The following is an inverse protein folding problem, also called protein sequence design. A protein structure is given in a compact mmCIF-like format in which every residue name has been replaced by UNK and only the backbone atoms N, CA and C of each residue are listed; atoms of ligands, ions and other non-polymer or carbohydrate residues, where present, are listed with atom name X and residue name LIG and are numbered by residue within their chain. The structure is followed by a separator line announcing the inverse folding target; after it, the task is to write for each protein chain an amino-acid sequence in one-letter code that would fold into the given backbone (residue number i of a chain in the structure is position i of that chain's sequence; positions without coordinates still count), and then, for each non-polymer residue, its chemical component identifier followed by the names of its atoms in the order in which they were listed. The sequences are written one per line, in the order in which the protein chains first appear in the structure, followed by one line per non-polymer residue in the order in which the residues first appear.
data_IF_303406686135
#
_entry.id   IF_303406686135
#
_cell.length_a   1.000
_cell.length_b   1.000
_cell.length_c   1.000
_cell.angle_alpha   90.00
_cell.angle_beta   90.00
_cell.angle_gamma   90.00
#
_symmetry.space_group_name_H-M   'P 1'
#
loop_
_entity.id
_entity.type
_entity.pdbx_description
1 polymer ?
#
# COMPACT_ATOMS: atom_id res chain seq x y z
N UNK A 1 -18.26 -13.73 -21.08
CA UNK A 1 -18.54 -12.66 -19.73
C UNK A 1 -16.79 -12.26 -19.46
N UNK A 2 -16.04 -11.55 -18.82
CA UNK A 2 -14.56 -11.12 -19.19
C UNK A 2 -14.06 -11.91 -18.16
N UNK A 3 -12.64 -12.53 -18.89
CA UNK A 3 -11.57 -13.04 -17.88
C UNK A 3 -11.39 -12.37 -16.65
N UNK A 4 -11.47 -13.65 -15.91
CA UNK A 4 -10.44 -12.96 -14.39
C UNK A 4 -9.80 -11.94 -14.55
N UNK A 5 -9.59 -11.26 -13.63
CA UNK A 5 -8.04 -10.95 -13.54
C UNK A 5 -6.77 -11.37 -13.12
N UNK A 6 -5.73 -11.15 -13.77
CA UNK A 6 -4.73 -12.07 -13.76
C UNK A 6 -4.17 -12.30 -12.08
N UNK A 7 -3.59 -13.36 -11.50
CA UNK A 7 -3.44 -13.73 -9.96
C UNK A 7 -1.32 -13.12 -10.26
N UNK A 8 -1.28 -11.81 -10.03
CA UNK A 8 -0.13 -11.55 -10.04
C UNK A 8 0.56 -11.68 -8.42
N UNK A 9 -0.45 -11.49 -7.38
CA UNK A 9 -0.41 -11.15 -6.00
C UNK A 9 -0.99 -12.81 -5.46
N UNK A 10 -0.23 -13.65 -4.48
CA UNK A 10 -0.93 -14.34 -3.57
C UNK A 10 -1.50 -13.88 -2.39
N UNK A 11 -2.65 -13.91 -2.40
CA UNK A 11 -4.01 -13.30 -1.28
C UNK A 11 -3.16 -13.83 -0.30
N UNK A 12 -2.85 -15.11 0.08
CA UNK A 12 -2.44 -15.88 1.58
C UNK A 12 -1.21 -15.34 2.05
N UNK A 13 -0.02 -14.70 1.40
CA UNK A 13 1.13 -14.26 1.32
C UNK A 13 0.80 -12.67 1.40
N UNK A 14 -0.03 -12.06 1.13
CA UNK A 14 -0.40 -10.42 1.22
C UNK A 14 -0.77 -10.57 2.66
N UNK A 15 -1.69 -11.29 3.20
CA UNK A 15 -2.08 -11.65 4.52
C UNK A 15 -1.02 -11.86 5.62
N UNK A 16 -0.52 -12.88 5.23
CA UNK A 16 0.88 -13.14 6.24
C UNK A 16 1.94 -12.09 6.46
N UNK A 17 2.06 -11.31 5.01
CA UNK A 17 2.69 -10.09 5.36
C UNK A 17 2.50 -9.15 6.10
N UNK A 18 1.61 -8.61 6.13
CA UNK A 18 0.52 -7.53 6.81
C UNK A 18 0.29 -7.92 8.30
N UNK A 19 0.41 -9.43 8.58
CA UNK A 19 0.16 -10.13 9.98
C UNK A 19 1.37 -10.05 10.62
N UNK A 20 2.37 -10.79 9.96
CA UNK A 20 3.63 -10.60 10.24
C UNK A 20 4.64 -8.92 10.77
N UNK A 21 4.04 -8.04 9.59
CA UNK A 21 4.59 -6.35 9.96
C UNK A 21 3.53 -6.19 11.25
N UNK A 22 2.68 -6.39 11.16
CA UNK A 22 2.07 -5.90 12.66
C UNK A 22 2.09 -6.58 13.82
N UNK A 23 2.61 -7.72 14.15
CA UNK A 23 3.79 -8.83 15.12
C UNK A 23 4.77 -8.03 15.17
N UNK A 24 5.81 -7.49 14.08
CA UNK A 24 7.07 -7.23 14.32
C UNK A 24 7.35 -5.54 15.10
N UNK A 25 5.67 -4.59 15.11
CA UNK A 25 5.88 -3.25 15.38
C UNK A 25 5.61 -3.73 16.57
N UNK A 26 5.40 -4.82 17.79
CA UNK A 26 5.97 -4.72 18.92
C UNK A 26 7.33 -4.78 19.11
N UNK A 27 8.12 -4.64 18.44
CA UNK A 27 9.85 -4.91 18.56
C UNK A 27 10.18 -2.89 18.98
N UNK A 28 10.98 -2.90 19.54
CA UNK A 28 11.45 -1.45 19.85
C UNK A 28 11.65 -0.62 18.94
N UNK A 29 12.64 -1.35 17.97
CA UNK A 29 13.27 -0.58 16.66
C UNK A 29 12.50 -0.60 15.38
N UNK A 30 11.34 -1.21 15.32
CA UNK A 30 10.39 -2.10 14.34
C UNK A 30 10.62 -0.51 13.39
N UNK A 31 10.91 -0.65 11.93
CA UNK A 31 10.86 0.32 10.65
C UNK A 31 9.04 0.91 10.60
N UNK A 32 8.85 2.17 10.78
CA UNK A 32 7.37 2.65 10.32
C UNK A 32 7.95 3.84 9.50
N UNK A 33 8.53 4.00 9.30
CA UNK A 33 8.84 5.19 8.21
C UNK A 33 7.82 5.57 7.32
N UNK A 34 7.94 4.01 6.64
CA UNK A 34 6.72 4.62 5.27
C UNK A 34 5.15 4.51 5.40
N UNK A 35 4.89 4.16 6.74
CA UNK A 35 3.61 4.23 6.87
C UNK A 35 2.91 5.58 7.53
N UNK A 36 4.00 6.03 8.59
CA UNK A 36 4.44 7.49 9.49
C UNK A 36 4.28 8.52 7.81
N UNK A 37 5.03 8.55 7.27
CA UNK A 37 5.01 9.28 5.80
C UNK A 37 3.42 9.59 5.34
N UNK A 38 3.09 8.56 4.80
CA UNK A 38 1.56 7.86 4.27
C UNK A 38 0.68 9.13 5.21
N UNK A 39 0.73 8.51 6.46
CA UNK A 39 -0.67 8.85 7.60
C UNK A 39 0.24 10.79 7.43
N UNK A 40 1.07 11.36 7.72
CA UNK A 40 1.56 12.76 7.50
C UNK A 40 1.31 12.78 6.16
N UNK A 41 1.42 12.45 4.74
CA UNK A 41 0.92 13.13 3.53
C UNK A 41 -0.75 13.34 3.95
N UNK A 42 -1.42 12.28 4.53
CA UNK A 42 -2.71 12.22 3.99
C UNK A 42 -3.54 13.54 5.09
N UNK A 43 -2.86 13.70 5.95
CA UNK A 43 -3.04 14.48 7.20
C UNK A 43 -2.58 16.29 6.55
N UNK A 44 -1.60 16.40 5.78
CA UNK A 44 -1.03 17.65 5.16
C UNK A 44 -2.38 17.71 4.24
N UNK A 45 -2.65 16.78 3.51
CA UNK A 45 -2.79 17.20 2.08
C UNK A 45 -4.83 17.36 1.94
N UNK A 46 -5.60 16.91 3.41
CA UNK A 46 -6.79 17.12 3.98
C UNK A 46 -6.92 18.23 4.53
N UNK A 47 -5.50 19.13 5.10
CA UNK A 47 -5.47 20.66 5.97
C UNK A 47 -5.30 21.53 4.76
N UNK A 48 -4.57 21.06 3.75
CA UNK A 48 -4.80 21.98 2.23
C UNK A 48 -6.05 22.36 1.69
N UNK A 49 -6.55 21.13 1.85
CA UNK A 49 -7.72 21.20 0.89
C UNK A 49 -8.87 21.40 1.89
N UNK A 50 -8.99 21.72 3.30
CA UNK A 50 -9.81 22.21 4.12
C UNK A 50 -11.00 21.24 4.56
N UNK A 51 -10.53 20.06 4.42
CA UNK A 51 -11.86 18.42 3.87
C UNK A 51 -11.62 18.21 6.00
N UNK A 52 -13.03 18.27 6.22
CA UNK A 52 -12.70 18.15 7.93
C UNK A 52 -14.32 16.93 7.81
N UNK A 53 -13.54 15.99 7.46
CA UNK A 53 -14.67 14.84 7.51
C UNK A 53 -15.60 14.60 8.67
N UNK A 54 -16.59 14.43 8.86
CA UNK A 54 -17.80 14.04 9.78
C UNK A 54 -17.35 12.49 10.08
N UNK A 55 -17.79 11.77 8.86
CA UNK A 55 -17.12 9.96 9.05
C UNK A 55 -16.25 9.67 7.83
N UNK A 56 -15.49 8.91 8.45
CA UNK A 56 -14.03 8.42 7.49
C UNK A 56 -13.66 7.06 7.83
N UNK A 57 -13.30 6.28 6.42
CA UNK A 57 -12.32 5.11 6.35
C UNK A 57 -11.02 5.00 6.60
N UNK A 58 -10.01 4.10 7.38
CA UNK A 58 -9.05 4.56 7.07
C UNK A 58 -8.50 2.79 6.90
N UNK A 59 -8.42 2.39 5.80
CA UNK A 59 -7.81 1.20 5.50
C UNK A 59 -6.34 1.06 5.21
N UNK A 60 -5.64 0.24 6.55
CA UNK A 60 -4.50 -0.29 6.27
C UNK A 60 -3.45 0.29 7.13
N UNK A 61 -4.00 1.94 7.87
CA UNK A 61 -3.12 1.65 8.75
C UNK A 61 -2.96 1.27 10.25
N UNK A 62 -2.10 0.18 10.31
CA UNK A 62 -2.19 -0.67 11.66
C UNK A 62 -1.66 -0.05 13.01
N UNK A 63 -0.62 0.92 12.52
CA UNK A 63 -0.83 2.30 13.95
C UNK A 63 -2.10 3.00 14.46
N UNK A 64 -3.29 3.07 14.27
CA UNK A 64 -3.97 3.90 14.09
C UNK A 64 -3.51 5.45 14.25
N UNK A 65 -2.45 5.40 13.57
CA UNK A 65 -1.97 7.34 13.91
C UNK A 65 -3.48 7.54 13.29
N UNK A 66 -3.69 7.71 12.00
CA UNK A 66 -4.39 8.81 11.11
C UNK A 66 -5.80 8.59 11.33
N UNK A 67 -6.69 7.40 11.87
CA UNK A 67 -7.57 7.45 12.61
C UNK A 67 -7.97 7.80 14.40
N UNK A 68 -6.53 8.10 15.00
CA UNK A 68 -6.88 9.00 16.06
C UNK A 68 -6.99 10.31 15.53
N UNK A 69 -6.00 10.89 14.95
CA UNK A 69 -5.60 11.97 14.15
C UNK A 69 -7.19 12.16 13.98
N UNK A 70 -7.71 12.06 12.97
CA UNK A 70 -8.82 12.23 12.56
C UNK A 70 -10.36 12.47 13.90
N UNK A 71 -10.45 11.29 14.33
CA UNK A 71 -11.25 11.34 16.06
C UNK A 71 -11.08 12.60 16.87
N UNK A 72 -9.22 12.57 17.31
CA UNK A 72 -9.62 14.06 17.55
C UNK A 72 -9.82 15.60 16.76
N UNK A 73 -10.00 15.01 15.43
CA UNK A 73 -10.60 16.40 14.76
C UNK A 73 -12.39 16.33 14.65
N UNK A 74 -13.00 15.76 15.58
CA UNK A 74 -14.38 14.78 15.91
C UNK A 74 -15.11 14.08 14.76
N UNK A 75 -13.87 13.52 13.92
CA UNK A 75 -14.49 12.49 12.98
C UNK A 75 -15.09 10.90 13.56
N UNK A 76 -15.74 10.95 13.03
CA UNK A 76 -16.41 8.82 12.87
C UNK A 76 -15.20 8.63 12.26
N UNK A 77 -14.51 7.25 12.71
CA UNK A 77 -13.47 6.72 11.76
C UNK A 77 -13.54 5.34 12.29
N UNK A 78 -13.82 4.81 10.95
CA UNK A 78 -13.93 3.22 10.97
C UNK A 78 -12.61 2.95 10.07
N UNK A 79 -12.10 2.18 11.00
CA UNK A 79 -10.72 1.12 10.50
C UNK A 79 -11.03 -0.23 9.88
N UNK A 80 -10.50 -0.48 9.01
CA UNK A 80 -10.35 -1.53 8.24
C UNK A 80 -8.61 -2.33 8.16
N UNK A 81 -8.75 -3.50 8.11
CA UNK A 81 -7.09 -3.95 7.53
C UNK A 81 -7.67 -4.92 7.06
N UNK A 82 -6.76 -5.43 5.49
CA UNK A 82 -6.83 -6.24 5.15
C UNK A 82 -6.51 -8.04 5.94
N UNK A 83 -5.49 -8.31 6.52
CA UNK A 83 -5.24 -9.19 7.36
C UNK A 83 -6.44 -9.40 8.56
N UNK A 84 -7.41 -9.07 8.69
CA UNK A 84 -8.39 -8.74 9.63
C UNK A 84 -9.51 -9.33 8.72
N UNK A 85 -9.77 -9.52 7.98
CA UNK A 85 -10.88 -9.82 6.59
C UNK A 85 -11.58 -8.64 6.22
N UNK A 86 -10.90 -7.62 6.13
CA UNK A 86 -11.58 -6.86 4.70
C UNK A 86 -10.53 -6.85 3.17
N UNK A 87 -11.90 -7.00 2.39
CA UNK A 87 -11.30 -7.17 0.85
C UNK A 87 -11.71 -5.64 -0.38
N UNK A 88 -10.44 -5.29 -0.52
CA UNK A 88 -10.17 -4.24 -1.31
C UNK A 88 -11.23 -4.33 -2.56
N UNK A 89 -11.21 -5.50 -3.27
CA UNK A 89 -11.53 -6.04 -4.61
C UNK A 89 -13.36 -6.25 -4.54
N UNK A 90 -13.78 -6.24 -3.08
CA UNK A 90 -14.86 -6.44 -2.92
C UNK A 90 -15.99 -5.28 -2.50
N UNK A 91 -17.22 -5.12 -2.84
CA UNK A 91 -18.06 -4.29 -2.59
C UNK A 91 -17.73 -3.37 -0.50
N UNK A 92 -17.53 -2.44 -0.55
CA UNK A 92 -16.81 -1.71 0.42
C UNK A 92 -18.24 -2.43 1.53
N UNK A 93 -18.28 -2.52 3.42
CA UNK A 93 -19.46 -2.91 3.67
C UNK A 93 -20.29 -1.76 4.13
N UNK A 94 -19.92 -0.29 4.25
CA UNK A 94 -20.56 0.96 4.08
C UNK A 94 -20.06 1.69 3.09
N UNK A 95 -21.10 3.18 2.97
CA UNK A 95 -20.52 4.14 2.18
C UNK A 95 -20.97 4.90 2.69
N UNK A 96 -21.09 6.32 2.26
CA UNK A 96 -21.28 7.24 2.72
C UNK A 96 -20.05 7.98 3.61
N UNK A 97 -18.63 7.96 3.00
CA UNK A 97 -17.13 8.90 3.76
C UNK A 97 -17.26 9.43 2.86
N UNK A 98 -17.24 10.53 4.05
CA UNK A 98 -16.35 11.83 3.37
C UNK A 98 -15.06 11.88 3.11
N UNK A 99 -14.36 10.70 3.91
CA UNK A 99 -13.22 10.72 3.71
C UNK A 99 -12.65 9.03 3.64
N UNK A 100 -12.01 8.39 2.51
CA UNK A 100 -11.33 7.28 2.59
C UNK A 100 -9.75 7.14 2.30
N UNK A 101 -9.34 6.80 3.15
CA UNK A 101 -7.63 6.77 3.55
C UNK A 101 -7.33 5.41 2.86
N UNK A 102 -6.29 4.89 2.46
CA UNK A 102 -6.15 3.69 2.10
C UNK A 102 -4.52 3.31 1.90
N UNK A 103 -3.81 3.20 2.69
CA UNK A 103 -2.42 2.83 3.14
C UNK A 103 -1.99 1.64 2.55
N UNK A 104 -0.54 1.73 1.96
CA UNK A 104 0.09 0.45 1.35
C UNK A 104 -0.45 -0.78 1.17
N UNK A 105 -2.02 -0.64 0.40
CA UNK A 105 -3.57 -2.00 0.81
C UNK A 105 -3.18 -2.11 -0.88
N UNK A 106 -3.46 -1.29 -1.53
CA UNK A 106 -3.88 -1.47 -3.07
C UNK A 106 -2.36 -1.67 -4.13
N UNK A 107 -1.39 -1.68 -3.76
CA UNK A 107 -0.18 -1.65 -4.94
C UNK A 107 -0.20 -3.66 -4.72
N UNK A 108 -1.23 -3.82 -4.00
CA UNK A 108 -0.60 -5.77 -4.46
C UNK A 108 -2.39 -6.23 -4.36
N UNK A 109 -3.09 -5.64 -4.58
CA UNK A 109 -4.22 -6.08 -5.13
C UNK A 109 -4.16 -6.68 -6.60
N UNK A 110 -5.12 -7.87 -7.27
CA UNK A 110 -4.77 -8.06 -8.83
C UNK A 110 -5.74 -7.74 -9.21
N UNK A 111 -6.88 -6.98 -8.83
CA UNK A 111 -8.11 -6.24 -9.56
C UNK A 111 -7.98 -4.72 -9.06
N UNK A 112 -7.02 -4.27 -9.81
CA UNK A 112 -7.00 -3.15 -8.54
C UNK A 112 -7.67 -1.89 -9.54
N UNK A 113 -8.18 -1.78 -10.86
CA UNK A 113 -9.84 -1.36 -10.85
C UNK A 113 -10.84 -1.01 -10.41
N UNK A 114 -11.56 -3.17 -10.48
CA UNK A 114 -12.65 -3.14 -9.72
C UNK A 114 -12.07 -2.17 -8.09
N UNK A 115 -10.79 -2.43 -7.26
CA UNK A 115 -11.20 -2.35 -6.14
C UNK A 115 -11.05 -0.53 -5.91
N UNK A 116 -10.43 0.21 -6.40
CA UNK A 116 -10.57 1.32 -6.99
C UNK A 116 -12.60 1.92 -7.27
N UNK A 117 -12.83 1.08 -8.18
CA UNK A 117 -14.42 1.41 -8.20
C UNK A 117 -15.34 1.32 -6.81
N UNK A 118 -14.63 -0.07 -6.07
CA UNK A 118 -15.15 -0.16 -4.67
C UNK A 118 -15.20 0.88 -3.73
N UNK A 119 -14.15 1.16 -3.81
CA UNK A 119 -13.48 2.59 -2.95
C UNK A 119 -14.33 3.69 -3.24
N UNK A 120 -14.33 4.18 -4.38
CA UNK A 120 -15.25 5.08 -5.28
C UNK A 120 -16.60 4.95 -4.48
N UNK A 121 -17.32 3.84 -4.69
CA UNK A 121 -18.51 3.47 -4.32
C UNK A 121 -18.85 3.68 -2.76
N UNK A 122 -17.98 3.55 -2.30
CA UNK A 122 -18.02 3.63 -0.43
C UNK A 122 -18.06 5.42 -0.23
N UNK A 123 -18.10 5.81 -1.13
CA UNK A 123 -17.77 7.80 -0.80
C UNK A 123 -19.35 8.23 -1.00
N UNK A 124 -19.58 8.87 -0.12
CA UNK A 124 -20.57 10.27 -0.05
C UNK A 124 -20.13 11.27 -1.38
N UNK A 125 -21.61 11.64 -1.62
CA UNK A 125 -21.22 12.92 -2.93
C UNK A 125 -20.10 13.86 -2.52
N UNK A 126 -19.45 13.52 -3.34
CA UNK A 126 -18.25 15.10 -2.86
C UNK A 126 -17.41 14.52 -2.27
N UNK A 127 -17.04 13.24 -1.33
CA UNK A 127 -16.19 12.62 -0.93
C UNK A 127 -14.87 12.89 -1.39
N UNK A 128 -13.74 12.66 -0.39
CA UNK A 128 -12.58 12.63 -0.77
C UNK A 128 -11.83 11.70 -0.76
N UNK A 129 -11.27 10.72 -1.28
CA UNK A 129 -10.33 9.55 -1.36
C UNK A 129 -8.48 10.23 -1.48
N UNK A 130 -7.70 9.53 -0.72
CA UNK A 130 -6.84 9.56 -0.53
C UNK A 130 -5.70 7.94 -0.54
N UNK A 131 -5.46 7.79 -1.60
CA UNK A 131 -4.49 6.42 -1.26
C UNK A 131 -3.31 6.38 -1.67
N UNK A 132 -2.06 5.87 -1.02
CA UNK A 132 -0.81 5.78 -0.86
C UNK A 132 -0.29 4.76 -0.75
N UNK A 133 1.07 4.22 -1.61
CA UNK A 133 1.28 3.14 -1.28
C UNK A 133 2.55 3.35 -2.41
N UNK A 134 3.31 2.05 -2.26
CA UNK A 134 4.74 2.28 -2.69
C UNK A 134 4.79 1.80 -4.16
N UNK A 135 5.30 2.89 -5.04
CA UNK A 135 5.21 2.85 -6.64
C UNK A 135 6.83 2.68 -7.34
N UNK A 136 6.28 2.92 -8.74
CA UNK A 136 7.82 2.21 -9.42
C UNK A 136 8.81 3.50 -9.16
N UNK A 137 10.16 2.98 -9.43
CA UNK A 137 11.10 3.49 -9.07
C UNK A 137 11.81 2.52 -7.54
N UNK A 138 10.61 2.47 -6.84
CA UNK A 138 11.15 2.03 -5.29
C UNK A 138 12.21 1.17 -5.21
N UNK A 139 13.02 1.14 -4.24
CA UNK A 139 13.93 -0.19 -4.03
C UNK A 139 14.62 -0.27 -5.03
N UNK A 140 15.39 0.77 -5.86
CA UNK A 140 16.70 0.59 -6.84
C UNK A 140 18.19 -0.07 -6.80
N UNK A 141 18.89 0.00 -5.75
CA UNK A 141 19.80 -0.18 -5.26
C UNK A 141 19.78 -2.01 -4.95
N UNK A 142 18.41 -2.34 -4.42
CA UNK A 142 17.95 -3.71 -4.07
C UNK A 142 17.55 -4.45 -5.25
N UNK A 143 16.86 -3.88 -6.15
CA UNK A 143 16.28 -4.32 -7.44
C UNK A 143 18.12 -5.12 -8.62
N UNK A 144 18.87 -3.79 -8.54
CA UNK A 144 20.13 -3.97 -8.99
C UNK A 144 20.82 -5.10 -8.12
N UNK A 145 20.91 -5.38 -7.21
CA UNK A 145 21.36 -6.53 -6.44
C UNK A 145 20.83 -7.88 -6.75
N UNK A 146 19.49 -8.06 -6.70
CA UNK A 146 18.67 -8.78 -6.73
C UNK A 146 18.99 -9.43 -8.65
N UNK A 147 18.94 -8.87 -9.11
CA UNK A 147 19.42 -8.45 -10.47
C UNK A 147 20.74 -9.23 -10.78
N UNK A 148 21.53 -8.76 -10.21
CA UNK A 148 23.26 -9.03 -10.33
C UNK A 148 23.61 -10.27 -9.89
N UNK A 149 22.63 -10.51 -8.34
CA UNK A 149 22.22 -12.15 -7.36
C UNK A 149 21.49 -13.13 -8.62
N UNK A 150 20.84 -12.93 -9.53
CA UNK A 150 20.12 -13.67 -10.48
C UNK A 150 21.08 -14.26 -11.84
N UNK A 151 22.27 -13.41 -11.84
CA UNK A 151 23.04 -13.47 -13.25
C UNK A 151 21.96 -13.94 -14.50
N UNK A 152 22.34 -14.81 -15.20
CA UNK A 152 22.15 -14.97 -16.85
C UNK A 152 20.20 -15.74 -16.31
N UNK A 153 20.14 -16.21 -15.13
CA UNK A 153 18.46 -16.16 -14.93
C UNK A 153 17.91 -15.31 -13.75
N UNK A 154 17.19 -14.31 -14.81
CA UNK A 154 16.56 -13.33 -14.01
C UNK A 154 15.12 -13.74 -13.18
N UNK A 155 14.99 -13.77 -12.17
CA UNK A 155 13.24 -13.89 -11.14
C UNK A 155 12.76 -12.74 -10.87
N UNK A 156 11.78 -12.88 -11.18
CA UNK A 156 10.52 -12.07 -10.49
C UNK A 156 10.46 -11.50 -8.62
N UNK A 157 11.57 -10.98 -8.31
CA UNK A 157 11.99 -10.22 -7.33
C UNK A 157 11.24 -9.43 -6.47
N UNK A 158 10.90 -8.20 -7.13
CA UNK A 158 10.13 -7.07 -6.80
C UNK A 158 8.45 -7.23 -7.55
N UNK A 159 7.86 -6.84 -6.93
CA UNK A 159 6.51 -6.62 -7.41
C UNK A 159 6.11 -6.17 -8.34
N UNK A 160 5.75 -5.86 -9.53
CA UNK A 160 5.21 -5.00 -10.60
C UNK A 160 4.63 -3.91 -9.61
N UNK A 161 5.26 -2.65 -10.40
CA UNK A 161 4.96 -1.36 -9.54
C UNK A 161 4.30 -0.42 -10.54
N UNK A 162 3.33 0.39 -10.10
CA UNK A 162 2.28 1.13 -10.23
C UNK A 162 3.09 2.81 -10.32
N UNK A 163 3.47 3.26 -11.67
CA UNK A 163 4.15 4.73 -12.43
C UNK A 163 2.74 5.41 -11.89
N UNK A 164 3.20 7.16 -11.81
CA UNK A 164 2.20 7.93 -11.65
C UNK A 164 1.13 8.24 -13.17
N UNK A 165 1.78 7.86 -14.36
CA UNK A 165 1.24 7.94 -15.55
C UNK A 165 -0.04 7.08 -15.82
N UNK A 166 0.66 5.83 -15.25
CA UNK A 166 -0.16 4.69 -14.88
C UNK A 166 -1.01 4.83 -14.60
N UNK A 167 -1.14 5.14 -12.79
CA UNK A 167 -2.20 5.56 -12.11
C UNK A 167 -3.19 6.47 -12.46
N UNK A 168 -2.85 7.76 -13.06
CA UNK A 168 -3.59 8.89 -13.85
C UNK A 168 -4.38 8.03 -14.85
N UNK A 169 -4.03 7.71 -15.69
CA UNK A 169 -5.23 6.46 -16.76
C UNK A 169 -5.73 5.47 -16.00
N UNK A 170 -5.39 5.17 -14.92
CA UNK A 170 -6.52 3.92 -14.25
C UNK A 170 -7.44 4.96 -13.45
N UNK A 171 -7.51 6.24 -12.80
CA UNK A 171 -8.23 6.57 -12.68
C UNK A 171 -9.17 7.03 -13.15
N UNK A 172 -8.84 7.69 -14.29
CA UNK A 172 -9.43 8.28 -15.04
C UNK A 172 -10.50 6.86 -16.40
N UNK A 173 -9.94 5.94 -16.30
CA UNK A 173 -10.60 4.77 -16.54
C UNK A 173 -11.72 3.97 -15.49
N UNK A 174 -11.72 4.39 -14.33
CA UNK A 174 -12.27 4.29 -13.00
C UNK A 174 -13.26 5.35 -12.66
N UNK A 175 -12.88 6.24 -13.61
CA UNK A 175 -14.21 7.20 -13.64
C UNK A 175 -14.01 8.13 -12.24
N UNK A 176 -13.03 8.83 -11.91
CA UNK A 176 -12.77 9.77 -11.06
C UNK A 176 -12.80 11.29 -11.37
N UNK A 177 -13.37 12.29 -10.87
CA UNK A 177 -13.65 12.95 -11.14
C UNK A 177 -12.43 14.55 -11.88
N UNK A 178 -11.67 14.01 -10.53
CA UNK A 178 -10.72 15.38 -10.54
C UNK A 178 -9.41 14.80 -9.82
N UNK A 179 -8.84 13.20 -10.76
CA UNK A 179 -7.71 12.95 -9.95
C UNK A 179 -6.17 13.35 -9.83
N UNK A 180 -5.46 13.26 -8.73
CA UNK A 180 -4.00 14.01 -8.53
C UNK A 180 -3.43 12.33 -8.78
N UNK A 181 -2.48 12.81 -9.09
CA UNK A 181 -1.44 11.55 -8.73
C UNK A 181 0.00 11.93 -9.03
N UNK A 182 0.66 11.91 -8.10
CA UNK A 182 1.84 12.56 -7.60
C UNK A 182 2.57 11.43 -6.93
N UNK A 183 4.26 11.37 -6.67
CA UNK A 183 4.86 10.63 -6.12
C UNK A 183 6.45 11.52 -5.58
N UNK A 184 6.68 10.92 -4.26
CA UNK A 184 7.73 11.31 -3.61
C UNK A 184 8.70 10.41 -3.23
N UNK A 185 9.83 10.82 -2.69
CA UNK A 185 10.95 9.64 -2.58
C UNK A 185 11.60 10.09 -1.10
N UNK A 186 11.37 9.04 -0.78
CA UNK A 186 11.92 8.27 0.85
C UNK A 186 13.29 7.82 0.88
N UNK A 187 14.21 8.66 1.05
CA UNK A 187 16.00 8.10 1.58
C UNK A 187 15.94 7.26 2.77
N UNK A 188 16.74 6.11 2.43
CA UNK A 188 16.69 5.72 3.11
C UNK A 188 18.10 4.76 3.38
N UNK A 189 19.03 4.95 4.17
CA UNK A 189 20.25 4.58 4.49
C UNK A 189 20.17 3.25 4.86
N UNK A 190 21.39 2.36 4.75
CA UNK A 190 21.47 1.08 5.45
C UNK A 190 22.95 0.54 5.75
N UNK A 191 23.28 0.07 6.83
CA UNK A 191 24.66 -0.51 6.26
C UNK A 191 24.66 -1.53 6.71
N UNK A 192 23.60 -2.07 6.23
CA UNK A 192 23.90 -4.09 6.15
C UNK A 192 22.20 -4.18 5.20
N UNK A 193 22.07 -5.21 4.62
CA UNK A 193 21.21 -6.18 4.02
C UNK A 193 20.29 -6.72 4.87
N UNK A 194 21.08 -7.18 6.09
CA UNK A 194 19.90 -7.75 6.86
C UNK A 194 18.81 -6.81 7.84
N UNK A 195 19.61 -5.44 7.47
CA UNK A 195 18.30 -4.22 8.43
C UNK A 195 17.39 -4.30 7.53
N UNK A 196 18.08 -3.63 5.99
CA UNK A 196 16.80 -3.41 5.09
C UNK A 196 16.13 -4.90 5.00
N UNK A 197 16.64 -5.48 4.58
CA UNK A 197 15.43 -6.97 4.63
C UNK A 197 14.36 -6.78 6.03
N UNK A 198 14.83 -6.80 6.97
CA UNK A 198 14.39 -6.37 8.70
C UNK A 198 13.22 -5.71 8.47
N UNK A 199 13.39 -4.15 7.71
CA UNK A 199 12.76 -3.07 7.72
C UNK A 199 11.45 -3.34 7.10
N UNK A 200 11.71 -3.85 5.40
CA UNK A 200 10.54 -4.36 4.70
C UNK A 200 9.68 -5.30 5.34
N UNK A 201 10.01 -6.44 5.92
CA UNK A 201 9.17 -7.25 6.92
C UNK A 201 8.71 -6.44 7.81
N UNK A 202 8.95 -5.56 8.45
CA UNK A 202 8.33 -4.71 9.46
C UNK A 202 7.15 -4.10 8.85
N UNK A 203 7.57 -3.61 7.82
CA UNK A 203 6.53 -2.78 6.65
C UNK A 203 5.74 -3.35 5.99
N UNK A 204 5.39 -4.73 5.80
CA UNK A 204 4.81 -5.99 5.30
C UNK A 204 4.79 -5.48 3.09
N UNK A 205 6.42 -4.99 3.35
CA UNK A 205 6.78 -4.56 2.16
C UNK A 205 7.73 -5.79 1.41
N UNK A 206 7.51 -6.98 1.47
CA UNK A 206 8.25 -8.49 1.20
C UNK A 206 7.58 -8.37 -0.34
N UNK A 207 7.99 -9.72 -0.75
CA UNK A 207 7.55 -10.10 -2.09
C UNK A 207 6.24 -11.26 -1.32
N UNK A 208 5.35 -10.70 -2.30
CA UNK A 208 3.92 -11.47 -2.14
C UNK A 208 3.67 -11.63 -3.59
N UNK A 209 4.81 -12.26 -4.38
CA UNK A 209 3.76 -12.34 -5.71
C UNK A 209 3.45 -14.11 -5.61
N UNK A 210 2.46 -14.32 -6.26
CA UNK A 210 1.98 -15.35 -6.86
C UNK A 210 3.43 -16.49 -7.00
N UNK A 211 3.69 -16.24 -8.19
CA UNK A 211 4.87 -17.24 -8.47
C UNK A 211 6.17 -16.62 -8.31
N UNK A 212 6.37 -16.49 -7.11
CA UNK A 212 8.22 -15.74 -6.66
C UNK A 212 8.96 -16.78 -7.20
N UNK A 213 10.41 -16.26 -7.46
CA UNK A 213 11.62 -16.71 -8.36
C UNK A 213 12.01 -18.06 -6.94
N UNK A 214 12.68 -18.61 -6.94
CA UNK A 214 13.38 -19.24 -6.22
C UNK A 214 14.11 -18.22 -5.03
N UNK A 215 14.17 -19.03 -4.23
CA UNK A 215 14.80 -18.10 -2.83
C UNK A 215 16.61 -18.05 -3.38
N UNK A 216 16.87 -16.89 -2.80
CA UNK A 216 18.48 -16.70 -3.26
C UNK A 216 19.47 -17.68 -1.85
N UNK A 217 20.22 -18.19 -2.44
CA UNK A 217 21.29 -19.22 -1.69
C UNK A 217 22.31 -18.31 -1.41
N UNK A 218 23.31 -19.05 -0.54
CA UNK A 218 24.47 -18.23 -0.02
C UNK A 218 25.44 -17.85 -0.95
N UNK A 219 25.40 -18.25 -2.07
CA UNK A 219 26.26 -17.64 -3.40
C UNK A 219 25.63 -16.56 -4.10
N UNK A 220 24.88 -16.11 -3.76
CA UNK A 220 24.29 -14.67 -4.16
C UNK A 220 24.24 -13.41 -2.60
N UNK A 221 24.70 -14.11 -1.64
CA UNK A 221 25.67 -12.82 -0.93
C UNK A 221 26.51 -13.17 -1.11
N UNK A 222 27.31 -13.25 -2.15
CA UNK A 222 29.32 -13.50 -2.28
C UNK A 222 29.73 -12.12 -3.17
#
# INVERSE_FOLDING_TARGET
MAAPPPQIFSPARRLAARRRARRLQALPDAARFVLDDMVEDVLERIGFVRVAPVRALVAGDWTGALAKALASGGSEVVEVEPSEGFAEEQPWPAGGFELVASLGTLDTVNDLPGALIHLRGALAPGGLAIASFVGAGSLPALREAMLAADGERPAPRLHPQVDVRAGGQLLQRAGWADPVIDSRTLRVGYHSLDRLVGDLRAQALGNVLARPGPPLGRAALA
#
